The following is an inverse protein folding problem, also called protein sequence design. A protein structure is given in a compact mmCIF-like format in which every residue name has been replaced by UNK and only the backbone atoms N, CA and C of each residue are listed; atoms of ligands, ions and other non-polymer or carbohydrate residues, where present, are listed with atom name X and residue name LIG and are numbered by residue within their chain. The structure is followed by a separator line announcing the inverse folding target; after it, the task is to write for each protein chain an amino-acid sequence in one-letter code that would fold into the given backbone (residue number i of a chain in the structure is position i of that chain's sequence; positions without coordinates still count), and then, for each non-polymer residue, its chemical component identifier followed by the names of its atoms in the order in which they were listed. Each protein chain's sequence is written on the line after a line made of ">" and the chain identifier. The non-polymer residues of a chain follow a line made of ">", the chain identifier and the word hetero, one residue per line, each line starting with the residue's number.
data_IF_794702805442
#
_entry.id   IF_794702805442
#
_cell.length_a   1.000
_cell.length_b   1.000
_cell.length_c   1.000
_cell.angle_alpha   90.00
_cell.angle_beta   90.00
_cell.angle_gamma   90.00
#
_symmetry.space_group_name_H-M   'P 1'
#
loop_
_entity.id
_entity.type
_entity.pdbx_description
1 polymer ?
#
# COMPACT_ATOMS: atom_id res chain seq x y z
N UNK A 1 -21.50 8.14 -10.47
CA UNK A 1 -20.05 7.36 -10.36
C UNK A 1 -19.01 7.75 -10.79
N UNK A 2 -17.98 8.36 -10.03
CA UNK A 2 -16.67 8.47 -10.56
C UNK A 2 -15.75 7.63 -9.93
N UNK A 3 -14.71 7.34 -10.63
CA UNK A 3 -13.68 6.29 -10.68
C UNK A 3 -12.83 7.19 -9.59
N UNK A 4 -12.73 7.31 -8.43
CA UNK A 4 -11.51 7.89 -7.46
C UNK A 4 -10.64 7.34 -7.89
N UNK A 5 -9.75 7.11 -8.90
CA UNK A 5 -8.22 6.93 -9.55
C UNK A 5 -7.59 8.01 -9.83
N UNK A 6 -7.51 9.51 -9.45
CA UNK A 6 -6.96 10.36 -9.66
C UNK A 6 -5.28 9.88 -8.97
N UNK A 7 -4.46 9.55 -9.87
CA UNK A 7 -3.09 9.57 -9.10
C UNK A 7 -2.61 10.31 -8.04
N UNK A 8 -3.42 11.23 -8.01
CA UNK A 8 -2.89 12.40 -6.52
C UNK A 8 -3.73 11.54 -4.90
N UNK A 9 -4.73 10.71 -5.43
CA UNK A 9 -5.45 9.95 -4.44
C UNK A 9 -4.67 9.25 -4.15
N UNK A 10 -4.16 8.11 -4.80
CA UNK A 10 -3.10 6.68 -5.08
C UNK A 10 -2.24 7.61 -4.45
N UNK A 11 -1.47 8.27 -4.15
CA UNK A 11 -0.24 8.81 -3.46
C UNK A 11 -0.80 9.00 -2.19
N UNK A 12 -1.94 9.59 -1.97
CA UNK A 12 -2.27 10.15 -0.62
C UNK A 12 -2.64 8.89 -0.11
N UNK A 13 -3.05 8.01 -0.84
CA UNK A 13 -3.92 6.66 0.34
C UNK A 13 -2.28 6.19 -0.04
N UNK A 14 -1.61 5.90 -0.84
CA UNK A 14 -0.41 4.76 -0.15
C UNK A 14 0.62 5.95 0.58
N UNK A 15 0.76 6.87 1.23
CA UNK A 15 1.12 7.27 2.24
C UNK A 15 0.58 7.24 3.62
N UNK A 16 -0.15 7.66 3.63
CA UNK A 16 -1.59 7.44 4.96
C UNK A 16 -1.33 5.86 5.25
N UNK A 17 -1.02 4.59 4.43
CA UNK A 17 -1.45 3.31 4.71
C UNK A 17 0.29 3.23 5.36
N UNK A 18 1.31 3.83 4.41
CA UNK A 18 2.56 3.81 4.81
C UNK A 18 2.50 4.24 6.45
N UNK A 19 2.39 5.26 6.61
CA UNK A 19 2.46 6.12 7.96
C UNK A 19 1.45 5.37 8.92
N UNK A 20 0.45 4.87 8.71
CA UNK A 20 -0.47 4.30 9.76
C UNK A 20 -0.09 2.75 9.87
N UNK A 21 0.26 2.31 8.92
CA UNK A 21 0.30 0.70 8.91
C UNK A 21 1.80 -0.04 9.03
N UNK A 22 2.66 0.65 7.96
CA UNK A 22 4.09 -0.07 7.99
C UNK A 22 4.44 0.79 8.52
N UNK A 23 4.57 2.12 9.53
CA UNK A 23 4.93 2.70 10.24
C UNK A 23 4.96 2.35 12.09
N UNK A 24 3.78 1.73 12.44
CA UNK A 24 3.40 1.45 13.38
C UNK A 24 3.66 -0.15 13.44
N UNK A 25 3.67 -0.84 12.90
CA UNK A 25 3.30 -2.43 12.23
C UNK A 25 4.84 -2.77 12.48
N UNK A 26 5.31 -3.98 13.01
CA UNK A 26 6.27 -4.26 12.13
C UNK A 26 6.77 -5.28 10.93
N UNK A 27 7.63 -4.97 10.47
CA UNK A 27 7.79 -6.31 9.09
C UNK A 27 7.17 -7.44 9.31
N UNK A 28 7.47 -7.93 10.04
CA UNK A 28 6.85 -9.13 10.13
C UNK A 28 5.55 -9.56 10.40
N UNK A 29 4.62 -8.04 9.99
CA UNK A 29 3.23 -8.64 10.24
C UNK A 29 2.77 -8.67 8.99
N UNK A 30 1.74 -9.92 9.05
CA UNK A 30 0.84 -10.43 7.69
C UNK A 30 -0.02 -9.68 7.74
N UNK A 31 -0.70 -9.46 6.55
CA UNK A 31 -1.68 -8.75 5.78
C UNK A 31 -1.99 -9.58 4.90
N UNK A 32 -3.71 -9.77 5.17
CA UNK A 32 -4.03 -10.47 3.75
C UNK A 32 -5.46 -9.24 3.56
N UNK A 33 -5.21 -9.19 2.01
CA UNK A 33 -5.72 -8.09 1.29
C UNK A 33 -7.23 -9.23 0.64
N UNK A 34 -8.35 -8.54 0.45
CA UNK A 34 -9.23 -8.93 -0.22
C UNK A 34 -9.38 -9.66 -1.53
N UNK A 35 -8.01 -8.84 -2.55
CA UNK A 35 -7.89 -9.31 -3.92
C UNK A 35 -6.17 -9.70 -3.82
N UNK A 36 -5.90 -10.66 -4.14
CA UNK A 36 -4.42 -11.21 -4.05
C UNK A 36 -3.74 -11.90 -3.55
N UNK A 37 -2.49 -12.39 -3.30
CA UNK A 37 -2.25 -13.35 -2.18
C UNK A 37 -1.73 -12.73 -0.90
N UNK A 38 -2.00 -13.36 0.33
CA UNK A 38 -1.79 -13.09 1.24
C UNK A 38 0.49 -12.73 1.64
N UNK A 39 0.57 -11.65 2.37
CA UNK A 39 2.20 -11.24 2.46
C UNK A 39 1.84 -10.19 3.62
N UNK A 40 3.27 -10.70 3.81
CA UNK A 40 3.99 -10.11 5.07
C UNK A 40 4.14 -7.90 4.82
N UNK A 41 4.27 -7.14 5.51
CA UNK A 41 4.57 -5.68 5.18
C UNK A 41 6.08 -5.78 5.04
N UNK A 42 6.47 -6.17 5.68
CA UNK A 42 8.09 -6.32 5.33
C UNK A 42 8.55 -6.78 3.93
N UNK A 43 7.74 -7.55 3.22
CA UNK A 43 7.55 -8.60 1.45
C UNK A 43 7.42 -7.14 0.61
N UNK A 44 6.02 -6.58 1.22
CA UNK A 44 5.67 -5.40 0.21
C UNK A 44 6.07 -3.85 0.50
N UNK A 45 6.86 -3.65 1.33
CA UNK A 45 7.75 -2.74 1.47
C UNK A 45 8.22 -1.92 0.24
N UNK A 46 9.25 -2.82 -0.42
CA UNK A 46 9.66 -2.34 -1.62
C UNK A 46 8.83 -2.31 -2.85
N UNK A 47 7.81 -2.93 -2.83
CA UNK A 47 6.84 -2.55 -3.68
C UNK A 47 5.67 -1.49 -3.52
N UNK A 48 5.95 -0.45 -2.35
CA UNK A 48 5.30 0.42 -2.40
C UNK A 48 5.69 1.57 -2.88
N UNK A 49 7.32 1.58 -3.45
CA UNK A 49 7.90 2.45 -4.25
C UNK A 49 7.25 2.28 -5.66
N UNK A 50 7.39 0.97 -6.52
CA UNK A 50 6.89 0.33 -7.37
C UNK A 50 5.10 0.66 -7.85
N UNK A 51 4.55 0.52 -6.68
CA UNK A 51 3.11 1.07 -6.54
C UNK A 51 3.03 2.81 -6.99
N UNK A 52 3.92 3.46 -6.10
CA UNK A 52 4.07 4.55 -6.34
C UNK A 52 4.56 5.16 -7.66
N UNK A 53 5.27 4.81 -8.49
CA UNK A 53 5.78 5.13 -10.03
C UNK A 53 4.73 4.64 -10.39
N UNK A 54 4.00 3.30 -10.23
CA UNK A 54 3.05 3.03 -11.32
C UNK A 54 1.92 3.59 -11.56
N UNK A 55 1.37 4.14 -10.42
CA UNK A 55 0.16 4.99 -10.15
C UNK A 55 -1.44 4.11 -10.27
N UNK A 56 -0.98 2.76 -9.56
CA UNK A 56 -2.35 1.45 -9.53
C UNK A 56 -3.43 1.98 -8.96
#
# INVERSE_FOLDING_TARGET
>A
MEKTSSPENITSLVNDVSSRIFNKLPDDTWFYPGHGDDSTLGAERPKLDEWRERGW
#
